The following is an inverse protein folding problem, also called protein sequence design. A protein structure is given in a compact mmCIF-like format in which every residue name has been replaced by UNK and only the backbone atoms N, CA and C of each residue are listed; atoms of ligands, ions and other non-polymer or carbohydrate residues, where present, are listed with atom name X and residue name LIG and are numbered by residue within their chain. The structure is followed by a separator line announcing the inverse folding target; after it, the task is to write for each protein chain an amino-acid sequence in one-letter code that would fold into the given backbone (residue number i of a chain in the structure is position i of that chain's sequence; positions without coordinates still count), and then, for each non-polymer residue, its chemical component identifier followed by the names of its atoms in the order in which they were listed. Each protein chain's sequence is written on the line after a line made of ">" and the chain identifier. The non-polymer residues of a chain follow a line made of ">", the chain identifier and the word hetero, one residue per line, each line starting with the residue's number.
data_IF_661419869859
#
_entry.id   IF_661419869859
#
_cell.length_a   1.000
_cell.length_b   1.000
_cell.length_c   1.000
_cell.angle_alpha   90.00
_cell.angle_beta   90.00
_cell.angle_gamma   90.00
#
_symmetry.space_group_name_H-M   'P 1'
#
loop_
_entity.id
_entity.type
_entity.pdbx_description
1 polymer ?
#
# COMPACT_ATOMS: atom_id res chain seq x y z
N UNK A 1 14.81 -13.55 12.83
CA UNK A 1 14.29 -12.84 11.45
C UNK A 1 15.07 -13.30 9.94
N UNK A 2 14.64 -13.63 9.26
CA UNK A 2 15.53 -14.03 7.95
C UNK A 2 15.65 -12.52 8.06
N UNK A 3 17.39 -12.44 7.08
CA UNK A 3 17.23 -11.02 6.21
C UNK A 3 16.98 -11.08 4.77
N UNK A 4 16.31 -9.92 4.54
CA UNK A 4 14.91 -9.24 3.53
C UNK A 4 15.82 -9.29 2.19
N UNK A 5 16.72 -9.77 2.34
CA UNK A 5 17.84 -9.25 0.91
C UNK A 5 17.87 -7.99 0.69
N UNK A 6 19.12 -7.54 -0.06
CA UNK A 6 18.91 -6.23 -0.80
C UNK A 6 17.85 -6.37 -1.56
N UNK A 7 16.88 -5.11 -1.97
CA UNK A 7 15.83 -5.07 -2.47
C UNK A 7 16.24 -3.75 -3.83
N UNK A 8 15.91 -3.82 -4.83
CA UNK A 8 16.22 -3.20 -5.63
C UNK A 8 15.22 -1.84 -5.77
N UNK A 9 15.98 -0.44 -5.74
CA UNK A 9 15.09 0.72 -6.12
C UNK A 9 14.59 0.48 -7.67
N UNK A 10 12.99 1.52 -7.00
CA UNK A 10 12.42 1.38 -8.40
C UNK A 10 11.76 2.61 -8.19
N UNK A 11 10.97 3.07 -9.60
CA UNK A 11 10.46 4.61 -8.88
C UNK A 11 8.90 4.04 -8.45
N UNK A 12 8.30 4.71 -7.64
CA UNK A 12 7.52 4.51 -6.86
C UNK A 12 6.46 5.49 -7.28
N UNK A 13 4.91 5.51 -7.43
CA UNK A 13 4.38 6.50 -6.90
C UNK A 13 3.72 6.63 -5.69
N UNK A 14 4.05 5.92 -4.56
CA UNK A 14 3.92 6.14 -3.21
C UNK A 14 2.38 6.57 -2.39
N UNK A 15 1.69 6.60 -3.79
CA UNK A 15 -0.33 6.77 -3.46
C UNK A 15 -1.12 6.17 -4.21
N UNK A 16 -0.16 5.35 -5.22
CA UNK A 16 -0.86 4.37 -5.92
C UNK A 16 -2.17 3.60 -5.39
N UNK A 17 -3.51 4.45 -5.28
CA UNK A 17 -4.60 3.67 -5.37
C UNK A 17 -5.53 4.43 -6.51
N UNK A 18 -6.94 3.67 -6.47
CA UNK A 18 -7.94 3.97 -7.55
C UNK A 18 -7.84 5.16 -7.53
N UNK A 19 -7.89 6.00 -6.57
CA UNK A 19 -8.24 7.23 -6.55
C UNK A 19 -7.21 8.34 -7.55
N UNK A 20 -6.59 7.91 -7.87
CA UNK A 20 -5.41 8.48 -8.73
C UNK A 20 -5.22 7.36 -10.19
N UNK A 21 -6.45 6.67 -10.60
CA UNK A 21 -6.63 5.82 -11.64
C UNK A 21 -7.57 6.44 -12.39
N UNK A 22 -7.00 6.66 -13.59
CA UNK A 22 -7.90 7.15 -14.64
C UNK A 22 -8.19 5.75 -16.11
N UNK A 23 -9.45 5.45 -16.13
CA UNK A 23 -9.19 4.99 -17.32
C UNK A 23 -10.05 5.59 -18.33
N UNK A 24 -8.76 5.89 -20.12
CA UNK A 24 -9.23 6.42 -21.19
C UNK A 24 -9.38 4.64 -21.82
N UNK A 25 -9.39 5.50 -23.14
CA UNK A 25 -9.81 4.79 -24.47
C UNK A 25 -8.39 3.72 -24.55
N UNK A 26 -7.35 4.13 -24.65
CA UNK A 26 -6.24 3.46 -24.67
C UNK A 26 -5.29 2.98 -23.46
N UNK A 27 -5.91 2.88 -22.35
CA UNK A 27 -5.63 2.18 -21.30
C UNK A 27 -5.56 2.98 -19.74
N UNK A 28 -4.81 2.38 -18.58
CA UNK A 28 -4.73 3.12 -17.42
C UNK A 28 -3.82 4.39 -17.84
N UNK A 29 -4.19 5.55 -17.11
CA UNK A 29 -3.42 6.42 -16.34
C UNK A 29 -3.41 6.71 -15.46
N UNK A 30 -1.97 6.93 -14.52
CA UNK A 30 -2.03 7.80 -12.73
C UNK A 30 -1.56 8.80 -13.33
N UNK A 31 -1.95 9.24 -11.78
CA UNK A 31 -2.07 10.83 -11.57
C UNK A 31 -1.93 11.48 -10.77
N UNK A 32 -1.40 12.48 -10.11
CA UNK A 32 -0.71 12.61 -8.79
C UNK A 32 0.30 12.25 -8.09
N UNK A 33 1.44 12.35 -8.56
CA UNK A 33 2.88 12.32 -8.80
C UNK A 33 3.60 12.83 -7.38
N UNK A 34 3.50 13.45 -6.90
CA UNK A 34 3.56 14.61 -5.88
C UNK A 34 4.48 13.77 -4.81
N UNK A 35 3.93 12.38 -4.28
CA UNK A 35 5.14 11.56 -3.60
C UNK A 35 5.68 11.04 -4.40
N UNK A 36 5.75 10.42 -5.59
CA UNK A 36 6.84 9.89 -6.54
C UNK A 36 8.13 9.64 -6.12
N UNK A 37 9.08 9.03 -5.89
CA UNK A 37 10.39 9.17 -5.38
C UNK A 37 10.91 7.42 -5.94
N UNK A 38 12.18 7.13 -5.90
CA UNK A 38 12.55 5.77 -5.80
C UNK A 38 12.36 5.21 -4.11
N UNK A 39 12.33 3.75 -4.50
CA UNK A 39 11.55 3.08 -3.24
C UNK A 39 11.91 1.49 -3.86
N UNK A 40 11.14 0.60 -2.79
CA UNK A 40 11.02 -0.82 -2.85
C UNK A 40 9.53 -0.80 -3.53
N UNK A 41 9.24 -1.94 -4.61
CA UNK A 41 8.00 -1.83 -5.40
C UNK A 41 6.89 -1.79 -5.19
N UNK A 42 7.44 -2.78 -3.86
CA UNK A 42 6.22 -2.92 -3.10
C UNK A 42 5.57 -1.99 -2.08
N UNK A 43 6.11 -0.68 -1.89
CA UNK A 43 5.48 0.12 -1.34
C UNK A 43 4.41 0.78 -1.86
N UNK A 44 4.46 0.82 -3.07
CA UNK A 44 2.85 0.89 -3.85
C UNK A 44 1.97 0.46 -3.38
N UNK A 45 2.07 -0.96 -3.69
CA UNK A 45 0.82 -1.91 -2.63
C UNK A 45 0.22 -1.81 -1.42
N UNK A 46 1.02 -0.88 -0.66
CA UNK A 46 0.65 -1.21 1.00
C UNK A 46 -0.80 -0.16 1.30
N UNK A 47 -1.37 1.13 0.25
CA UNK A 47 -2.53 1.27 0.83
C UNK A 47 -3.39 0.52 0.13
N UNK A 48 -3.05 -0.52 -1.33
CA UNK A 48 -4.34 -1.55 -1.63
C UNK A 48 -4.68 -2.52 -0.66
N UNK A 49 -3.20 -2.78 -0.19
CA UNK A 49 -3.60 -3.79 1.10
C UNK A 49 -4.29 -3.22 2.12
N UNK A 50 -3.92 -2.36 2.70
CA UNK A 50 -4.58 -1.25 3.70
C UNK A 50 -6.02 -1.09 3.50
N UNK A 51 -6.03 -0.94 1.97
CA UNK A 51 -7.80 -0.20 1.59
C UNK A 51 -8.46 -1.56 1.24
N UNK A 52 -9.08 -1.30 -0.37
CA UNK A 52 -9.53 -2.03 -1.14
C UNK A 52 -9.65 -3.09 -1.17
N UNK A 53 -8.74 -4.28 -0.65
CA UNK A 53 -7.57 -5.46 -0.85
C UNK A 53 -8.64 -6.21 0.55
N UNK A 54 -8.37 -5.38 1.71
CA UNK A 54 -8.90 -5.70 2.77
C UNK A 54 -10.24 -7.04 2.91
N UNK A 55 -11.38 -6.40 2.17
CA UNK A 55 -12.56 -6.88 2.13
C UNK A 55 -12.76 -7.29 0.20
N UNK A 56 -11.64 -7.28 -0.49
CA UNK A 56 -11.82 -7.70 -1.95
C UNK A 56 -10.51 -8.45 -2.07
N UNK A 57 -10.08 -9.67 -1.60
CA UNK A 57 -9.04 -10.22 -1.94
C UNK A 57 -8.86 -10.91 -3.32
N UNK A 58 -10.55 -11.00 -4.07
CA UNK A 58 -10.49 -10.86 -5.70
C UNK A 58 -9.72 -9.92 -6.16
N UNK A 59 -10.38 -9.04 -6.34
CA UNK A 59 -9.01 -7.92 -6.67
C UNK A 59 -7.93 -7.41 -6.56
N UNK A 60 -7.50 -8.13 -5.48
CA UNK A 60 -5.88 -8.05 -5.06
C UNK A 60 -5.11 -9.25 -6.02
N UNK A 61 -6.15 -10.43 -6.44
CA UNK A 61 -5.74 -11.57 -7.06
C UNK A 61 -5.49 -11.39 -8.44
N UNK A 62 -6.57 -10.66 -8.82
CA UNK A 62 -7.22 -10.05 -10.32
C UNK A 62 -5.65 -8.93 -10.43
N UNK A 63 -5.36 -7.78 -9.30
CA UNK A 63 -4.38 -7.09 -10.08
C UNK A 63 -3.09 -7.89 -10.04
N UNK A 64 -2.59 -8.54 -8.78
CA UNK A 64 -1.18 -9.25 -9.12
C UNK A 64 -1.07 -10.14 -10.08
N UNK A 65 -2.00 -10.87 -10.88
CA UNK A 65 -1.91 -11.82 -11.86
C UNK A 65 -1.52 -10.80 -13.28
N UNK A 66 -2.60 -9.77 -13.48
CA UNK A 66 -2.64 -8.39 -14.24
C UNK A 66 -0.87 -7.93 -14.27
N UNK A 67 -0.44 -7.76 -12.62
CA UNK A 67 0.88 -7.06 -12.57
C UNK A 67 2.10 -8.16 -13.06
N UNK A 68 1.48 -8.99 -13.10
CA UNK A 68 2.40 -10.64 -13.56
C UNK A 68 3.47 -10.83 -12.43
N UNK A 69 3.48 -10.61 -11.31
CA UNK A 69 3.79 -11.02 -9.94
C UNK A 69 2.95 -11.68 -8.95
N UNK A 70 2.99 -12.82 -8.41
CA UNK A 70 2.48 -13.43 -7.18
C UNK A 70 3.50 -12.91 -6.03
N UNK A 71 3.33 -12.80 -4.91
CA UNK A 71 3.97 -12.27 -3.75
C UNK A 71 4.57 -13.34 -3.29
N UNK A 72 6.16 -13.29 -2.71
CA UNK A 72 6.61 -14.49 -1.96
C UNK A 72 6.74 -14.26 -0.35
N UNK A 73 7.19 -14.95 0.53
CA UNK A 73 6.96 -14.57 1.96
C UNK A 73 7.83 -13.30 1.73
N UNK A 74 9.18 -12.90 1.38
CA UNK A 74 9.88 -11.65 1.49
C UNK A 74 8.82 -10.52 0.98
N UNK A 75 8.17 -10.26 0.07
CA UNK A 75 7.17 -9.50 -0.54
C UNK A 75 6.10 -9.02 0.90
N UNK A 76 5.63 -10.51 1.21
CA UNK A 76 4.78 -10.29 2.19
C UNK A 76 5.27 -9.48 3.64
N UNK A 77 6.45 -10.00 3.26
CA UNK A 77 7.15 -9.48 5.29
C UNK A 77 7.53 -7.88 4.79
N UNK A 78 7.67 -7.61 3.42
CA UNK A 78 8.04 -5.97 3.27
C UNK A 78 6.83 -5.25 3.26
N UNK A 79 5.76 -6.06 2.23
CA UNK A 79 4.30 -5.34 2.58
C UNK A 79 4.13 -4.85 3.58
N UNK A 80 4.13 -6.04 5.01
CA UNK A 80 3.93 -5.62 6.26
C UNK A 80 4.50 -4.71 6.49
N UNK A 81 5.70 -4.46 6.63
CA UNK A 81 6.61 -2.98 7.13
C UNK A 81 6.24 -2.16 6.70
N UNK A 82 5.63 -1.69 4.96
CA UNK A 82 5.61 -0.85 4.06
C UNK A 82 4.01 -0.60 4.79
N UNK A 83 3.39 -1.59 4.91
CA UNK A 83 1.81 -1.31 5.10
C UNK A 83 1.84 -0.43 6.50
N UNK A 84 2.33 -0.78 7.94
CA UNK A 84 2.59 0.05 9.11
C UNK A 84 3.30 1.35 8.55
N UNK A 85 3.90 1.10 7.97
CA UNK A 85 4.84 2.78 7.56
C UNK A 85 3.62 3.56 7.25
N UNK A 86 3.15 3.21 6.34
CA UNK A 86 1.83 4.04 5.83
C UNK A 86 0.62 4.15 6.64
N UNK A 87 0.39 3.35 7.09
CA UNK A 87 -0.27 3.20 8.25
C UNK A 87 -0.66 4.46 9.12
N UNK A 88 0.59 4.42 9.78
CA UNK A 88 1.34 5.48 10.82
C UNK A 88 1.26 6.57 9.65
N UNK A 89 1.57 7.17 8.73
CA UNK A 89 1.23 8.70 7.99
C UNK A 89 0.20 8.73 7.98
N UNK A 90 -0.89 7.85 7.32
CA UNK A 90 -2.50 8.07 7.46
C UNK A 90 -2.55 8.92 8.74
N UNK A 91 -2.24 8.00 9.43
CA UNK A 91 -2.73 8.29 11.05
C UNK A 91 -2.30 10.03 11.40
N UNK A 92 -1.02 10.17 10.95
CA UNK A 92 -0.42 11.85 10.87
C UNK A 92 -1.43 13.17 10.34
N UNK A 93 -1.19 12.12 8.98
CA UNK A 93 -2.03 13.19 8.30
C UNK A 93 -3.29 13.46 8.55
N UNK A 94 -4.17 12.57 8.77
CA UNK A 94 -5.83 12.81 9.25
C UNK A 94 -5.89 13.57 10.81
N UNK A 95 -4.70 13.23 11.40
CA UNK A 95 -4.80 14.44 12.77
C UNK A 95 -4.26 15.93 12.34
N UNK A 96 -3.10 16.14 11.73
CA UNK A 96 -3.06 17.06 10.93
C UNK A 96 -4.13 17.57 10.13
N UNK A 97 -5.29 17.37 9.60
CA UNK A 97 -6.19 17.19 9.15
C UNK A 97 -7.66 17.83 9.91
N UNK A 98 -7.52 17.40 11.04
CA UNK A 98 -8.55 17.17 12.33
C UNK A 98 -9.68 16.42 11.62
N UNK A 99 -9.29 15.38 10.62
CA UNK A 99 -10.54 14.06 10.29
C UNK A 99 -10.55 13.14 11.14
N UNK A 100 -11.58 13.45 12.16
CA UNK A 100 -11.15 12.71 13.52
C UNK A 100 -12.12 11.02 13.04
N UNK A 101 -12.90 10.69 12.03
CA UNK A 101 -13.61 9.77 11.75
C UNK A 101 -12.33 8.90 11.05
N UNK A 102 -12.07 9.34 10.33
CA UNK A 102 -10.40 9.25 9.58
C UNK A 102 -9.08 8.75 10.09
N UNK A 103 -9.01 9.53 11.01
CA UNK A 103 -8.05 8.94 12.32
C UNK A 103 -8.13 7.85 13.08
N UNK A 104 -9.50 7.80 13.15
CA UNK A 104 -9.79 6.80 14.35
C UNK A 104 -9.71 5.29 13.31
N UNK A 105 -10.14 5.25 12.19
CA UNK A 105 -10.02 4.36 11.15
C UNK A 105 -8.52 3.79 10.67
N UNK A 106 -7.54 5.16 10.64
CA UNK A 106 -6.07 4.54 10.27
C UNK A 106 -5.74 3.83 11.69
N UNK A 107 -5.93 4.64 12.95
CA UNK A 107 -5.52 3.75 14.09
C UNK A 107 -5.86 2.32 14.43
N UNK A 108 -7.31 2.20 13.79
CA UNK A 108 -7.45 0.63 13.79
C UNK A 108 -6.98 0.00 13.00
N UNK A 109 -6.66 0.27 12.08
CA UNK A 109 -5.87 -0.86 10.83
C UNK A 109 -4.32 -0.99 11.63
N UNK A 110 -3.74 0.50 12.08
CA UNK A 110 -2.53 0.31 12.28
C UNK A 110 -2.30 -0.78 13.39
N UNK A 111 -2.88 -0.88 14.14
CA UNK A 111 -3.38 -1.81 15.33
C UNK A 111 -3.46 -3.16 15.30
N UNK A 112 -4.26 -3.59 14.24
CA UNK A 112 -4.52 -4.65 13.39
C UNK A 112 -2.99 -5.43 12.59
N UNK A 113 -2.27 -4.55 12.13
CA UNK A 113 -1.11 -4.54 11.81
C UNK A 113 0.20 -5.05 12.65
N UNK A 114 0.42 -4.34 13.90
CA UNK A 114 0.91 -4.76 15.11
C UNK A 114 0.57 -5.31 16.07
N UNK A 115 -0.62 -6.40 16.01
CA UNK A 115 -0.91 -7.25 16.76
C UNK A 115 0.30 -8.66 16.04
N UNK A 116 -0.01 -9.12 17.63
CA UNK A 116 0.83 -10.86 17.76
C UNK A 116 0.11 -11.63 16.50
N UNK A 117 0.79 -12.02 15.24
CA UNK A 117 0.20 -13.05 14.46
C UNK A 117 -0.15 -14.20 15.26
N UNK A 118 -1.07 -14.44 15.48
CA UNK A 118 -1.56 -16.14 16.33
C UNK A 118 -1.05 -17.54 15.21
#
# INVERSE_FOLDING_TARGET
>A
MAALGSQVSVPCHRDYTPRNWLIGASGLYVVDLEWSRPDVWISDLARLHLGIWENRPDLRDAFLRGYGRQLDDTDHCILQGCSVLTALWMVIKAHESRQLSFEEGCRTALQRLLAPRR
#
